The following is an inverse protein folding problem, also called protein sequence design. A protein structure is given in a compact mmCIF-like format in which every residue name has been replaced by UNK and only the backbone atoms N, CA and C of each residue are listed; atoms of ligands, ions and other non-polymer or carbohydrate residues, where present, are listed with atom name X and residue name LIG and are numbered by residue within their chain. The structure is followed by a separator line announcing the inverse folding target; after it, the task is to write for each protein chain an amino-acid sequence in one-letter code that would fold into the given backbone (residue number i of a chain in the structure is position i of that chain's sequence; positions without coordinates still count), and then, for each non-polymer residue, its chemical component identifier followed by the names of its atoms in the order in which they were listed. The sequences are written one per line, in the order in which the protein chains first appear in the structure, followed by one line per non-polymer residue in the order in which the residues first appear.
data_IF_620115367424
#
_entry.id   IF_620115367424
#
_cell.length_a   1.000
_cell.length_b   1.000
_cell.length_c   1.000
_cell.angle_alpha   90.00
_cell.angle_beta   90.00
_cell.angle_gamma   90.00
#
_symmetry.space_group_name_H-M   'P 1'
#
loop_
_entity.id
_entity.type
_entity.pdbx_description
1 polymer ?
#
# COMPACT_ATOMS: atom_id res chain seq x y z
N UNK A 1 -17.35 3.09 -13.37
CA UNK A 1 -16.92 3.15 -15.48
C UNK A 1 -17.95 2.61 -15.50
N UNK A 2 -18.65 2.41 -17.10
CA UNK A 2 -19.86 1.64 -17.19
C UNK A 2 -19.07 0.53 -18.37
N UNK A 3 -18.17 1.46 -19.02
CA UNK A 3 -17.44 1.14 -19.83
C UNK A 3 -16.36 -0.35 -19.63
N UNK A 4 -15.91 -0.49 -18.73
CA UNK A 4 -15.02 -1.50 -18.46
C UNK A 4 -15.94 -2.88 -17.45
N UNK A 5 -17.07 -2.53 -17.54
CA UNK A 5 -17.94 -3.54 -16.76
C UNK A 5 -18.70 -4.67 -17.50
N UNK A 6 -19.16 -4.05 -18.62
CA UNK A 6 -19.80 -4.98 -19.82
C UNK A 6 -19.02 -5.72 -20.29
N UNK A 7 -20.13 -6.84 -20.79
CA UNK A 7 -19.87 -7.61 -21.96
C UNK A 7 -19.16 -6.84 -22.94
N UNK A 8 -18.11 -7.67 -23.74
CA UNK A 8 -17.82 -6.48 -24.53
C UNK A 8 -18.52 -5.86 -26.13
N UNK A 9 -18.89 -4.83 -25.28
CA UNK A 9 -19.64 -4.07 -26.04
C UNK A 9 -19.07 -3.10 -26.72
N UNK A 10 -19.30 -3.07 -28.37
CA UNK A 10 -18.90 -2.72 -29.66
C UNK A 10 -17.71 -2.00 -29.38
N UNK A 11 -16.71 -2.73 -29.59
CA UNK A 11 -15.09 -1.98 -30.05
C UNK A 11 -13.85 -1.67 -29.42
N UNK A 12 -13.99 -2.67 -27.91
CA UNK A 12 -13.62 -3.32 -26.98
C UNK A 12 -13.13 -4.33 -27.26
N UNK A 13 -12.22 -5.04 -27.45
CA UNK A 13 -12.08 -6.81 -27.99
C UNK A 13 -10.23 -7.24 -26.79
N UNK A 14 -9.48 -6.03 -27.33
CA UNK A 14 -8.22 -6.06 -26.41
C UNK A 14 -7.91 -4.99 -25.76
N UNK A 15 -6.85 -5.55 -24.61
CA UNK A 15 -5.90 -4.99 -24.27
C UNK A 15 -5.81 -3.04 -24.23
N UNK A 16 -5.25 -3.36 -25.36
CA UNK A 16 -4.70 -2.60 -26.77
C UNK A 16 -6.38 -1.02 -26.70
N UNK A 17 -7.10 -1.87 -26.63
CA UNK A 17 -8.42 -0.54 -27.04
C UNK A 17 -8.88 -0.09 -26.16
N UNK A 18 -8.43 -0.40 -25.04
CA UNK A 18 -8.38 0.63 -23.97
C UNK A 18 -7.63 1.75 -24.05
N UNK A 19 -7.05 1.82 -24.97
CA UNK A 19 -6.27 3.32 -24.69
C UNK A 19 -6.79 4.36 -24.68
N UNK A 20 -8.15 4.35 -25.77
CA UNK A 20 -8.77 5.64 -25.56
C UNK A 20 -9.36 5.65 -24.24
N UNK A 21 -9.68 5.43 -23.72
CA UNK A 21 -10.62 5.42 -21.84
C UNK A 21 -9.04 5.30 -21.16
N UNK A 22 -8.35 5.05 -21.14
CA UNK A 22 -7.00 5.12 -20.33
C UNK A 22 -6.40 6.79 -20.66
N UNK A 23 -6.03 7.10 -22.00
CA UNK A 23 -6.20 8.70 -22.54
C UNK A 23 -7.59 9.66 -21.18
N UNK A 24 -8.58 9.31 -21.90
CA UNK A 24 -9.97 9.99 -20.80
C UNK A 24 -9.68 9.46 -19.80
N UNK A 25 -9.28 9.01 -19.26
CA UNK A 25 -9.25 8.51 -17.56
C UNK A 25 -8.21 9.34 -16.91
N UNK A 26 -7.07 9.91 -17.45
CA UNK A 26 -6.17 10.25 -17.00
C UNK A 26 -6.47 12.19 -17.35
N UNK A 27 -6.84 11.85 -18.54
CA UNK A 27 -7.44 13.80 -18.73
C UNK A 27 -8.20 14.58 -18.51
N UNK A 28 -9.43 13.56 -17.72
CA UNK A 28 -10.30 13.85 -16.64
C UNK A 28 -9.97 14.24 -15.25
N UNK A 29 -8.58 13.19 -14.56
CA UNK A 29 -8.21 13.23 -13.07
C UNK A 29 -7.63 14.45 -13.18
N UNK A 30 -6.64 14.84 -14.14
CA UNK A 30 -6.00 15.91 -14.41
C UNK A 30 -7.05 17.23 -14.37
N UNK A 31 -8.15 16.91 -15.22
CA UNK A 31 -9.09 18.45 -15.01
C UNK A 31 -9.39 18.96 -13.44
N UNK A 32 -9.40 17.10 -12.91
CA UNK A 32 -10.04 17.83 -11.56
C UNK A 32 -8.94 18.09 -10.66
N UNK A 33 -7.82 17.77 -10.70
CA UNK A 33 -6.55 17.73 -9.62
C UNK A 33 -6.44 19.60 -10.22
N UNK A 34 -6.78 20.31 -11.36
CA UNK A 34 -6.37 21.52 -11.77
C UNK A 34 -7.92 22.59 -11.39
N UNK A 35 -8.96 21.66 -11.24
CA UNK A 35 -9.99 22.25 -10.49
C UNK A 35 -11.16 21.52 -9.44
N UNK A 36 -10.93 21.26 -8.40
CA UNK A 36 -11.55 20.25 -7.35
C UNK A 36 -12.89 20.96 -7.19
N UNK A 37 -13.13 22.10 -7.75
CA UNK A 37 -14.97 22.70 -7.71
C UNK A 37 -15.23 22.21 -8.54
N UNK A 38 -14.89 21.26 -9.70
CA UNK A 38 -15.73 20.63 -10.44
C UNK A 38 -16.85 19.49 -9.30
N UNK A 39 -16.12 18.27 -8.77
CA UNK A 39 -16.93 17.78 -7.60
C UNK A 39 -17.10 18.32 -6.26
N UNK A 40 -16.14 18.97 -6.22
CA UNK A 40 -16.75 20.15 -4.44
C UNK A 40 -17.65 21.16 -4.63
N UNK A 41 -17.70 21.99 -5.37
CA UNK A 41 -18.32 23.05 -5.65
C UNK A 41 -19.65 23.11 -5.46
N UNK A 42 -20.57 24.02 -5.03
CA UNK A 42 -21.84 24.37 -5.03
C UNK A 42 -22.95 24.03 -6.45
N UNK A 43 -22.32 23.98 -7.47
CA UNK A 43 -22.82 23.44 -9.13
C UNK A 43 -22.79 22.47 -9.20
N UNK A 44 -22.58 21.43 -8.56
CA UNK A 44 -23.01 19.60 -8.78
C UNK A 44 -23.42 19.47 -10.09
N UNK A 45 -23.11 19.16 -11.48
CA UNK A 45 -23.55 18.78 -12.48
C UNK A 45 -23.05 16.85 -12.97
N UNK A 46 -23.63 16.51 -13.13
CA UNK A 46 -23.16 15.52 -13.64
C UNK A 46 -22.15 15.53 -15.16
N UNK A 47 -22.61 15.89 -15.73
CA UNK A 47 -22.29 16.52 -17.33
C UNK A 47 -20.86 16.84 -17.05
N UNK A 48 -20.30 17.45 -15.55
CA UNK A 48 -18.84 18.04 -15.66
C UNK A 48 -18.88 16.95 -14.94
N UNK A 49 -19.01 16.58 -13.91
CA UNK A 49 -18.79 15.54 -12.48
C UNK A 49 -18.70 14.39 -13.18
N UNK A 50 -19.26 13.84 -14.42
CA UNK A 50 -18.51 12.50 -14.77
C UNK A 50 -17.59 12.58 -15.22
N UNK A 51 -17.21 11.77 -16.21
CA UNK A 51 -15.73 11.12 -17.08
C UNK A 51 -16.37 11.01 -18.27
N UNK A 52 -17.71 10.34 -18.41
CA UNK A 52 -18.82 10.26 -19.66
C UNK A 52 -19.77 11.15 -20.55
N UNK A 53 -19.99 11.93 -19.02
CA UNK A 53 -20.97 13.41 -19.04
C UNK A 53 -22.14 12.67 -18.80
N UNK A 54 -22.26 11.07 -18.58
CA UNK A 54 -23.55 10.37 -18.49
C UNK A 54 -24.17 10.66 -16.55
N UNK A 55 -25.00 10.32 -16.30
CA UNK A 55 -25.76 10.10 -14.90
C UNK A 55 -25.12 9.16 -14.28
N UNK A 56 -24.53 9.70 -13.31
CA UNK A 56 -23.83 8.35 -11.94
C UNK A 56 -24.54 7.13 -12.06
N UNK A 57 -23.85 5.96 -11.78
CA UNK A 57 -24.79 4.71 -11.79
C UNK A 57 -25.61 5.04 -10.24
N UNK A 58 -24.90 5.55 -9.85
CA UNK A 58 -25.59 5.61 -8.12
C UNK A 58 -25.60 7.23 -7.63
N UNK A 59 -26.71 8.20 -8.57
CA UNK A 59 -27.03 9.43 -8.22
C UNK A 59 -27.29 9.83 -6.91
N UNK A 60 -28.06 8.97 -6.31
CA UNK A 60 -28.20 9.20 -4.41
C UNK A 60 -27.00 9.24 -3.74
N UNK A 61 -26.00 8.45 -4.08
CA UNK A 61 -24.59 8.59 -3.60
C UNK A 61 -23.79 9.67 -3.38
N UNK A 62 -23.81 10.02 -4.80
CA UNK A 62 -23.05 11.14 -5.21
C UNK A 62 -23.54 12.54 -4.68
N UNK A 63 -24.89 12.87 -4.71
CA UNK A 63 -25.87 14.09 -3.90
C UNK A 63 -25.90 13.69 -2.24
N UNK A 64 -25.63 12.52 -1.89
CA UNK A 64 -25.74 12.26 -0.26
C UNK A 64 -23.98 13.23 0.11
N UNK A 65 -23.04 12.50 -1.01
CA UNK A 65 -21.49 12.93 -0.49
C UNK A 65 -21.77 14.66 -0.43
N UNK A 66 -22.28 15.08 -1.92
CA UNK A 66 -22.14 16.68 -2.02
C UNK A 66 -22.75 17.32 -0.65
N UNK A 67 -24.33 16.75 -0.44
CA UNK A 67 -24.71 17.39 0.97
C UNK A 67 -24.06 17.27 1.98
N UNK A 68 -23.34 16.43 2.28
CA UNK A 68 -22.33 16.39 3.62
C UNK A 68 -21.00 16.99 3.43
N UNK A 69 -20.99 17.72 2.19
CA UNK A 69 -19.21 19.21 2.28
C UNK A 69 -19.45 19.93 2.87
N UNK A 70 -20.80 20.95 3.03
CA UNK A 70 -20.68 22.41 3.64
C UNK A 70 -20.34 21.22 5.17
N UNK A 71 -20.25 20.28 5.74
CA UNK A 71 -20.12 20.05 7.41
C UNK A 71 -18.68 19.89 7.33
N UNK A 72 -18.06 19.16 6.52
CA UNK A 72 -16.37 19.26 5.96
C UNK A 72 -15.52 20.02 6.31
N UNK A 73 -14.72 20.36 6.34
CA UNK A 73 -14.10 21.27 5.94
C UNK A 73 -13.30 20.94 5.04
N UNK A 74 -14.59 22.08 3.62
CA UNK A 74 -13.92 22.22 2.18
C UNK A 74 -13.13 22.00 2.10
N UNK A 75 -11.69 22.57 2.07
CA UNK A 75 -10.65 23.09 1.74
C UNK A 75 -9.69 21.55 2.12
N UNK A 76 -10.12 20.49 3.20
CA UNK A 76 -9.04 19.73 3.53
C UNK A 76 -10.25 18.63 2.60
N UNK A 77 -10.68 18.51 2.19
CA UNK A 77 -11.87 17.33 1.47
C UNK A 77 -11.26 17.66 0.12
N UNK A 78 -10.46 19.34 -0.61
CA UNK A 78 -10.80 19.36 -1.76
C UNK A 78 -8.91 18.79 -1.83
N UNK A 79 -7.97 19.00 -0.70
CA UNK A 79 -6.75 18.75 -0.70
C UNK A 79 -6.04 17.35 -0.55
N UNK A 80 -7.57 16.31 0.00
CA UNK A 80 -7.13 14.94 0.21
C UNK A 80 -7.51 14.36 -1.05
N UNK A 81 -8.57 15.00 -1.80
CA UNK A 81 -9.10 14.59 -3.00
C UNK A 81 -7.99 14.61 -4.40
N UNK A 82 -7.11 15.94 -4.35
CA UNK A 82 -6.05 16.06 -5.19
C UNK A 82 -4.84 15.17 -4.94
N UNK A 83 -4.59 14.52 -3.53
CA UNK A 83 -3.42 14.07 -3.21
C UNK A 83 -3.84 12.31 -3.53
N UNK A 84 -5.08 11.86 -3.57
CA UNK A 84 -5.62 11.15 -3.48
C UNK A 84 -5.56 10.90 -5.63
N UNK A 85 -6.15 11.63 -6.18
CA UNK A 85 -5.89 11.25 -7.33
C UNK A 85 -5.04 11.70 -8.00
N UNK A 86 -3.84 12.10 -7.55
CA UNK A 86 -2.47 12.45 -8.12
C UNK A 86 -1.86 11.13 -7.87
N UNK A 87 -1.65 10.59 -6.71
CA UNK A 87 -1.09 9.35 -6.75
C UNK A 87 -1.98 7.82 -7.27
N UNK A 88 -3.63 8.03 -7.75
CA UNK A 88 -3.89 7.40 -8.63
C UNK A 88 -3.77 7.75 -9.55
N UNK A 89 -3.23 8.25 -10.56
CA UNK A 89 -2.91 9.00 -11.90
C UNK A 89 -1.64 8.50 -11.68
N UNK A 90 -0.62 8.42 -10.86
CA UNK A 90 0.85 7.91 -11.28
C UNK A 90 0.67 6.51 -11.66
N UNK A 91 -0.51 6.02 -10.41
CA UNK A 91 -0.32 4.30 -10.58
C UNK A 91 -0.94 3.96 -12.14
N UNK A 92 -1.58 4.33 -12.76
CA UNK A 92 -2.78 4.84 -14.33
C UNK A 92 -1.71 5.09 -15.11
N UNK A 93 -0.57 6.13 -14.89
CA UNK A 93 1.01 5.78 -15.95
C UNK A 93 1.32 5.19 -16.41
N UNK A 94 1.77 4.38 -15.14
CA UNK A 94 2.48 3.31 -14.59
C UNK A 94 1.83 2.22 -15.56
N UNK A 95 0.84 1.76 -14.82
CA UNK A 95 -0.48 0.73 -15.71
C UNK A 95 -0.23 0.46 -17.12
N UNK A 96 -0.62 2.02 -17.50
CA UNK A 96 -0.69 1.96 -19.06
C UNK A 96 0.18 2.63 -19.56
N UNK A 97 1.52 2.49 -18.95
CA UNK A 97 2.91 2.45 -19.97
C UNK A 97 3.19 2.28 -21.37
N UNK A 98 2.54 0.92 -21.06
CA UNK A 98 2.83 -0.35 -22.57
C UNK A 98 1.74 0.14 -23.38
N UNK A 99 1.08 0.39 -23.14
CA UNK A 99 -0.43 0.81 -23.78
C UNK A 99 -0.26 1.84 -24.62
N UNK A 100 0.16 3.23 -23.92
CA UNK A 100 0.00 4.47 -23.94
C UNK A 100 1.29 4.81 -25.23
N UNK A 101 2.60 4.11 -24.31
CA UNK A 101 3.92 4.40 -24.92
C UNK A 101 3.99 3.75 -26.71
N UNK A 102 2.98 2.79 -27.00
CA UNK A 102 3.52 1.80 -28.13
C UNK A 102 2.13 2.17 -29.10
N UNK A 103 2.07 2.21 -30.70
CA UNK A 103 0.82 2.10 -31.14
C UNK A 103 0.95 0.61 -32.22
N UNK A 104 0.01 0.09 -31.87
CA UNK A 104 0.47 -1.65 -32.88
C UNK A 104 -0.73 -1.37 -33.76
N UNK A 105 0.00 -1.69 -35.12
CA UNK A 105 -1.15 -1.90 -36.02
C UNK A 105 -2.20 -2.87 -36.03
N UNK A 106 -3.37 -2.96 -36.90
CA UNK A 106 -4.53 -3.75 -36.21
C UNK A 106 -4.00 -5.36 -36.63
N UNK A 107 -3.62 -5.62 -37.45
CA UNK A 107 -3.05 -6.98 -37.42
C UNK A 107 -1.84 -7.00 -36.24
N UNK A 108 -1.16 -6.64 -35.58
CA UNK A 108 -0.60 -6.57 -34.41
C UNK A 108 -1.57 -6.79 -33.08
N UNK A 109 -2.82 -5.96 -33.10
CA UNK A 109 -3.59 -6.21 -31.95
C UNK A 109 -4.66 -7.28 -31.96
N UNK A 110 -4.57 -7.94 -33.48
CA UNK A 110 -5.28 -9.57 -33.33
C UNK A 110 -4.64 -10.54 -32.61
N UNK A 111 -3.27 -10.02 -33.11
CA UNK A 111 -2.25 -11.06 -32.29
C UNK A 111 -2.10 -10.98 -30.81
N UNK A 112 -2.25 -9.82 -29.99
CA UNK A 112 -2.49 -9.68 -28.65
C UNK A 112 -3.72 -9.98 -28.20
N UNK A 113 -3.94 -11.61 -28.03
CA UNK A 113 -5.13 -12.10 -26.99
C UNK A 113 -4.87 -11.92 -25.30
N UNK A 114 -4.97 -10.33 -25.12
CA UNK A 114 -5.37 -10.48 -23.76
C UNK A 114 -6.77 -9.39 -23.42
N UNK A 115 -8.14 -10.39 -22.76
CA UNK A 115 -8.89 -9.64 -22.36
C UNK A 115 -9.14 -8.09 -22.02
N UNK A 116 -10.09 -7.19 -22.04
CA UNK A 116 -10.01 -6.13 -22.02
C UNK A 116 -10.73 -5.91 -20.61
N UNK A 117 -11.22 -7.06 -19.99
CA UNK A 117 -11.66 -6.85 -18.48
C UNK A 117 -11.00 -7.61 -17.01
N UNK A 118 -10.98 -7.31 -16.70
CA UNK A 118 -10.80 -8.43 -14.72
C UNK A 118 -11.59 -8.91 -14.49
N UNK A 119 -12.80 -9.08 -14.69
CA UNK A 119 -13.63 -10.05 -14.56
C UNK A 119 -13.10 -11.38 -15.46
N UNK A 120 -13.21 -11.02 -16.90
CA UNK A 120 -12.11 -13.04 -17.62
C UNK A 120 -10.96 -12.52 -17.21
N UNK A 121 -10.26 -11.92 -16.39
CA UNK A 121 -9.02 -12.39 -16.75
C UNK A 121 -8.75 -12.75 -14.57
N UNK A 122 -9.73 -12.20 -13.56
CA UNK A 122 -9.88 -12.77 -12.29
C UNK A 122 -11.21 -14.46 -12.81
N UNK A 123 -11.95 -14.70 -13.48
CA UNK A 123 -12.18 -15.94 -13.74
C UNK A 123 -10.99 -16.79 -14.44
N UNK A 124 -10.62 -16.29 -15.42
CA UNK A 124 -8.89 -16.83 -15.87
C UNK A 124 -8.09 -17.26 -15.22
N UNK A 125 -8.15 -16.86 -13.77
CA UNK A 125 -7.04 -16.51 -12.44
C UNK A 125 -7.15 -17.51 -11.60
N UNK A 126 -8.91 -17.94 -11.42
CA UNK A 126 -9.66 -18.70 -10.26
C UNK A 126 -9.77 -19.57 -10.87
N UNK A 127 -9.96 -19.78 -12.24
CA UNK A 127 -9.97 -21.13 -12.94
C UNK A 127 -8.56 -21.78 -13.37
N UNK A 128 -7.51 -20.98 -13.58
CA UNK A 128 -6.41 -21.65 -13.80
C UNK A 128 -5.50 -21.92 -12.69
N UNK A 129 -5.22 -20.92 -11.52
CA UNK A 129 -4.61 -21.28 -10.46
C UNK A 129 -5.10 -22.10 -9.74
N UNK A 130 -6.15 -21.94 -8.68
CA UNK A 130 -6.70 -22.87 -8.11
C UNK A 130 -7.22 -24.53 -8.66
N UNK A 131 -8.03 -24.34 -9.20
CA UNK A 131 -8.61 -25.53 -9.95
C UNK A 131 -7.50 -26.14 -11.04
N UNK A 132 -6.66 -26.23 -11.69
CA UNK A 132 -5.18 -26.92 -12.43
C UNK A 132 -4.17 -27.28 -11.58
N UNK A 133 -3.95 -26.36 -10.18
CA UNK A 133 -3.25 -26.67 -8.92
C UNK A 133 -3.82 -28.18 -7.58
N UNK A 134 -4.84 -28.12 -8.60
CA UNK A 134 -5.83 -29.40 -7.58
C UNK A 134 -5.66 -30.61 -8.55
N UNK A 135 -5.85 -30.73 -9.88
CA UNK A 135 -5.85 -31.44 -10.96
C UNK A 135 -4.32 -31.97 -11.41
N UNK A 136 -3.24 -30.80 -10.86
CA UNK A 136 -1.66 -31.50 -11.07
C UNK A 136 -0.96 -30.43 -10.09
N UNK A 137 -1.16 -30.83 -9.08
CA UNK A 137 -0.46 -30.55 -7.52
C UNK A 137 1.27 -30.06 -7.95
N UNK A 138 1.93 -30.98 -8.68
CA UNK A 138 3.41 -30.77 -8.81
C UNK A 138 3.60 -29.87 -10.13
N UNK A 139 2.72 -29.32 -10.79
CA UNK A 139 2.50 -28.06 -11.93
C UNK A 139 2.99 -27.22 -11.47
N UNK A 140 4.15 -26.39 -12.19
CA UNK A 140 4.17 -25.24 -11.54
C UNK A 140 3.80 -24.24 -12.40
N UNK A 141 3.68 -22.87 -11.68
CA UNK A 141 2.89 -21.53 -12.09
C UNK A 141 3.19 -21.36 -13.68
N UNK A 142 4.12 -21.47 -13.95
CA UNK A 142 4.82 -21.36 -15.45
C UNK A 142 4.57 -22.10 -16.71
N UNK A 143 3.80 -23.29 -15.98
CA UNK A 143 3.46 -24.54 -17.20
C UNK A 143 2.20 -24.72 -17.00
N UNK A 144 1.33 -24.09 -15.89
CA UNK A 144 -0.45 -23.94 -16.06
C UNK A 144 -0.27 -22.43 -17.01
N UNK A 145 0.27 -21.78 -17.02
CA UNK A 145 0.52 -20.51 -18.04
C UNK A 145 0.71 -20.74 -19.30
N UNK A 146 1.73 -21.61 -19.78
CA UNK A 146 1.90 -22.23 -20.77
C UNK A 146 1.16 -23.09 -21.45
N UNK A 147 0.33 -23.70 -20.86
CA UNK A 147 -0.71 -24.70 -21.24
C UNK A 147 -2.07 -23.80 -21.63
N UNK A 148 -2.27 -22.79 -20.55
CA UNK A 148 -3.43 -21.68 -20.48
C UNK A 148 -3.31 -21.00 -22.35
N UNK A 149 -1.97 -20.61 -22.19
CA UNK A 149 -1.55 -19.77 -23.35
C UNK A 149 -1.59 -20.84 -24.86
N UNK A 150 -1.34 -21.83 -24.45
CA UNK A 150 -0.89 -23.29 -25.74
C UNK A 150 -2.66 -23.42 -26.33
N UNK A 151 -3.61 -23.20 -25.55
CA UNK A 151 -4.98 -23.57 -25.57
C UNK A 151 -5.38 -22.20 -26.51
N UNK A 152 -4.82 -20.89 -26.13
CA UNK A 152 -6.22 -19.73 -26.43
C UNK A 152 -5.46 -19.28 -27.79
N UNK A 153 -4.10 -19.33 -28.07
CA UNK A 153 -3.14 -19.37 -29.26
C UNK A 153 -3.48 -20.30 -30.06
N UNK A 154 -4.31 -21.15 -30.21
CA UNK A 154 -4.20 -22.20 -31.38
C UNK A 154 -2.98 -22.83 -31.57
N UNK A 155 -2.43 -22.74 -30.30
CA UNK A 155 -0.55 -23.12 -30.84
C UNK A 155 -0.81 -24.89 -31.00
N UNK A 156 -1.42 -25.77 -30.76
CA UNK A 156 -1.65 -27.14 -31.51
C UNK A 156 -1.68 -27.53 -33.00
N UNK A 157 -2.54 -26.60 -33.85
CA UNK A 157 -2.34 -26.38 -35.03
C UNK A 157 -1.55 -26.15 -35.72
N UNK A 158 -0.76 -24.87 -35.22
CA UNK A 158 0.46 -24.57 -35.68
C UNK A 158 1.40 -25.50 -35.70
N UNK A 159 1.34 -26.54 -34.45
CA UNK A 159 2.68 -27.67 -34.07
C UNK A 159 2.09 -28.73 -35.06
N UNK A 160 0.96 -28.97 -35.12
CA UNK A 160 1.00 -29.97 -36.21
C UNK A 160 1.33 -30.21 -37.51
N UNK A 161 0.69 -28.65 -38.41
CA UNK A 161 1.13 -28.51 -39.48
C UNK A 161 2.50 -28.31 -39.49
N UNK A 162 3.26 -27.37 -39.34
CA UNK A 162 4.67 -26.87 -39.12
C UNK A 162 5.69 -27.82 -38.23
N UNK A 163 5.42 -28.40 -37.38
CA UNK A 163 6.27 -29.05 -36.41
C UNK A 163 6.78 -30.52 -36.02
N UNK A 164 5.04 -31.05 -36.83
CA UNK A 164 5.18 -32.51 -36.72
C UNK A 164 5.95 -33.40 -37.29
N UNK A 165 7.20 -33.17 -37.18
CA UNK A 165 8.62 -33.64 -37.76
C UNK A 165 9.27 -34.30 -37.15
N UNK A 166 10.15 -34.88 -36.79
CA UNK A 166 11.36 -35.39 -36.13
C UNK A 166 12.05 -34.82 -35.42
N UNK A 167 12.44 -33.47 -36.33
CA UNK A 167 13.20 -32.28 -36.43
C UNK A 167 12.71 -31.42 -35.70
N UNK A 168 11.44 -30.94 -36.27
CA UNK A 168 10.07 -29.97 -35.36
C UNK A 168 10.48 -30.51 -33.62
N UNK A 169 10.32 -31.51 -33.64
CA UNK A 169 10.09 -32.34 -32.00
C UNK A 169 11.36 -32.22 -31.17
N UNK A 170 12.46 -32.56 -32.08
CA UNK A 170 13.84 -32.17 -31.64
C UNK A 170 14.18 -30.65 -31.22
N UNK A 171 14.02 -29.55 -31.92
CA UNK A 171 13.77 -28.04 -31.54
C UNK A 171 13.29 -28.09 -30.49
N UNK A 172 11.64 -28.72 -30.74
CA UNK A 172 11.07 -28.07 -29.38
C UNK A 172 11.19 -28.58 -27.63
N UNK A 173 11.77 -29.62 -28.26
CA UNK A 173 12.41 -30.30 -27.01
C UNK A 173 13.91 -29.73 -26.41
N UNK A 174 14.83 -29.55 -27.67
CA UNK A 174 15.89 -28.43 -26.82
C UNK A 174 15.41 -27.45 -26.59
N UNK A 175 14.41 -26.34 -26.80
CA UNK A 175 14.08 -25.27 -26.54
C UNK A 175 13.25 -25.26 -24.82
N UNK A 176 12.65 -26.29 -24.70
CA UNK A 176 12.42 -26.47 -23.60
C UNK A 176 13.21 -26.91 -22.43
N UNK A 177 14.24 -27.66 -23.01
CA UNK A 177 15.39 -27.43 -22.14
C UNK A 177 16.35 -26.34 -21.79
N UNK A 178 16.47 -25.59 -22.46
CA UNK A 178 17.10 -24.28 -23.11
C UNK A 178 16.01 -23.09 -21.61
N UNK A 179 14.71 -23.52 -21.56
CA UNK A 179 13.99 -22.42 -20.71
C UNK A 179 14.16 -23.05 -19.73
N UNK A 180 13.68 -24.46 -19.24
CA UNK A 180 14.09 -25.03 -18.15
C UNK A 180 15.38 -24.70 -17.48
N UNK A 181 16.02 -24.47 -18.28
CA UNK A 181 17.88 -24.39 -17.57
C UNK A 181 18.19 -22.95 -16.88
N UNK A 182 17.19 -22.32 -17.32
CA UNK A 182 16.86 -20.86 -16.81
C UNK A 182 16.61 -20.47 -15.28
N UNK A 183 16.18 -21.51 -14.78
CA UNK A 183 15.72 -21.51 -13.07
C UNK A 183 14.88 -20.75 -12.94
N UNK A 184 13.30 -20.40 -13.74
CA UNK A 184 12.84 -18.76 -13.56
C UNK A 184 11.94 -18.94 -12.52
N UNK A 185 11.98 -20.25 -12.72
CA UNK A 185 10.72 -21.03 -11.14
C UNK A 185 11.51 -20.96 -9.85
N UNK A 186 12.71 -21.04 -9.53
CA UNK A 186 13.69 -20.96 -8.56
C UNK A 186 13.75 -19.45 -8.08
N UNK A 187 14.10 -18.30 -9.01
CA UNK A 187 14.35 -17.32 -9.14
C UNK A 187 12.60 -16.41 -8.59
N UNK A 188 11.36 -17.14 -8.79
CA UNK A 188 10.23 -16.90 -8.80
C UNK A 188 10.12 -17.01 -7.06
N UNK A 189 10.17 -18.41 -6.31
CA UNK A 189 10.01 -18.61 -5.41
C UNK A 189 10.94 -17.94 -4.65
N UNK A 190 11.68 -17.61 -4.81
CA UNK A 190 13.01 -16.37 -3.90
C UNK A 190 12.48 -15.33 -3.64
N UNK A 191 11.98 -14.67 -4.92
CA UNK A 191 10.96 -13.61 -4.70
C UNK A 191 9.92 -13.66 -3.99
N UNK A 192 8.89 -14.34 -4.37
CA UNK A 192 7.84 -14.39 -3.24
C UNK A 192 8.10 -14.64 -1.90
N UNK A 193 8.75 -15.81 -1.49
CA UNK A 193 9.48 -15.46 -0.53
C UNK A 193 10.11 -14.43 0.25
N UNK A 194 10.87 -14.10 -0.50
CA UNK A 194 11.34 -12.81 0.37
C UNK A 194 10.56 -11.54 0.32
N UNK A 195 9.10 -11.55 -0.58
CA UNK A 195 8.03 -10.57 -0.40
C UNK A 195 7.02 -11.11 0.78
N UNK A 196 6.96 -12.56 0.79
CA UNK A 196 6.48 -12.59 2.40
C UNK A 196 7.12 -12.44 3.89
N UNK A 197 8.39 -12.66 3.81
CA UNK A 197 9.14 -12.25 4.60
C UNK A 197 9.02 -10.95 4.84
N UNK A 198 9.44 -9.94 4.06
CA UNK A 198 9.35 -8.52 3.99
C UNK A 198 7.97 -7.99 4.88
N UNK A 199 6.88 -8.39 4.21
CA UNK A 199 5.14 -8.14 3.99
C UNK A 199 5.47 -8.43 6.25
N UNK A 200 6.05 -10.01 6.67
CA UNK A 200 5.96 -10.40 7.69
C UNK A 200 6.39 -9.39 8.68
N UNK A 201 7.65 -9.03 8.17
CA UNK A 201 8.48 -8.15 9.16
C UNK A 201 8.16 -6.12 8.73
N UNK A 202 7.26 -5.89 7.84
CA UNK A 202 6.62 -4.54 8.07
C UNK A 202 5.64 -4.93 9.06
N UNK A 203 4.82 -5.96 8.99
CA UNK A 203 3.18 -5.88 9.76
C UNK A 203 3.68 -6.02 11.32
N UNK A 204 5.07 -6.86 11.35
CA UNK A 204 5.33 -6.50 12.76
C UNK A 204 5.90 -5.71 13.82
N UNK A 205 6.39 -4.40 12.82
CA UNK A 205 7.09 -3.45 12.64
C UNK A 205 5.87 -2.42 12.89
N UNK A 206 4.75 -2.37 12.36
CA UNK A 206 3.34 -1.66 12.26
C UNK A 206 3.00 -1.67 13.13
N UNK A 207 2.73 -3.33 14.30
CA UNK A 207 2.18 -3.73 15.54
C UNK A 207 2.65 -3.16 16.32
N UNK A 208 4.24 -3.13 16.42
CA UNK A 208 5.25 -2.71 17.40
C UNK A 208 5.07 -1.29 17.26
N UNK A 209 5.05 -0.30 16.87
CA UNK A 209 4.33 1.15 16.52
C UNK A 209 3.37 1.55 16.79
N UNK A 210 2.37 0.56 16.41
CA UNK A 210 1.25 1.30 17.29
C UNK A 210 0.88 0.63 18.32
N UNK A 211 1.74 -0.31 19.13
CA UNK A 211 1.74 -0.98 20.69
C UNK A 211 2.49 0.56 21.11
N UNK A 212 3.50 1.07 20.79
CA UNK A 212 4.45 2.28 21.12
C UNK A 212 3.54 3.28 21.40
N UNK A 213 2.43 3.88 20.12
CA UNK A 213 1.71 5.05 19.98
C UNK A 213 0.48 4.39 21.39
N UNK A 214 -0.04 3.41 21.89
CA UNK A 214 -0.79 3.37 22.55
C UNK A 214 -0.12 3.54 24.32
N UNK A 215 1.53 3.32 24.15
CA UNK A 215 1.89 3.93 25.74
C UNK A 215 1.56 5.18 25.85
N UNK A 216 1.11 5.17 27.19
CA UNK A 216 1.11 6.17 28.36
C UNK A 216 2.07 6.83 28.69
N UNK A 217 2.72 7.65 28.54
CA UNK A 217 4.34 7.76 28.98
C UNK A 217 4.54 8.13 30.17
N UNK A 218 5.49 7.53 31.07
CA UNK A 218 5.59 8.43 32.39
C UNK A 218 6.51 9.50 32.59
N UNK A 219 6.15 10.53 33.20
CA UNK A 219 7.27 11.41 33.13
C UNK A 219 7.93 11.74 34.76
N UNK A 220 7.43 11.34 35.61
CA UNK A 220 7.40 10.71 37.10
C UNK A 220 8.48 10.00 37.40
N UNK A 221 9.84 11.21 37.42
CA UNK A 221 10.61 10.68 38.27
C UNK A 221 11.10 9.78 39.25
N UNK A 222 10.22 10.28 39.91
CA UNK A 222 9.99 9.77 41.87
C UNK A 222 9.35 8.27 41.23
N UNK A 223 8.71 8.03 40.28
CA UNK A 223 8.31 6.52 40.14
C UNK A 223 9.24 5.91 39.88
N UNK A 224 10.56 5.72 39.58
CA UNK A 224 11.79 4.95 38.72
C UNK A 224 12.85 4.94 40.54
N UNK A 225 12.87 6.42 41.26
CA UNK A 225 13.50 6.30 42.27
C UNK A 225 13.07 6.19 43.89
N UNK A 226 11.67 5.63 43.84
CA UNK A 226 11.55 4.79 44.97
C UNK A 226 11.83 2.96 44.25
N UNK A 227 12.36 2.80 45.36
CA UNK A 227 12.69 0.96 44.95
C UNK A 227 11.52 0.31 45.30
N UNK A 228 10.38 0.68 45.87
CA UNK A 228 9.24 -0.34 46.04
C UNK A 228 7.85 -0.03 44.72
N UNK A 229 8.11 1.50 44.43
CA UNK A 229 7.58 1.94 43.08
C UNK A 229 7.95 1.34 41.73
N UNK A 230 9.49 0.96 41.64
CA UNK A 230 9.87 0.30 40.46
C UNK A 230 9.65 -1.04 40.69
N UNK A 231 9.88 -1.46 41.33
CA UNK A 231 9.20 -3.54 41.67
C UNK A 231 7.92 -3.40 40.89
N UNK A 232 7.07 -2.44 40.93
CA UNK A 232 5.70 -2.52 40.36
C UNK A 232 5.99 -2.48 39.05
N UNK A 233 6.66 -1.91 38.28
CA UNK A 233 6.95 -1.68 36.80
C UNK A 233 7.15 -2.27 35.77
N UNK A 234 6.51 -3.70 35.48
CA UNK A 234 7.19 -4.34 34.73
C UNK A 234 8.18 -4.29 33.88
N UNK A 235 9.18 -5.07 33.48
CA UNK A 235 10.40 -5.21 32.59
C UNK A 235 9.72 -4.64 31.24
N UNK A 236 8.75 -5.59 30.19
CA UNK A 236 8.23 -5.14 28.87
C UNK A 236 7.98 -3.09 29.23
N UNK A 237 7.12 -2.85 30.21
CA UNK A 237 6.69 -1.36 30.52
C UNK A 237 7.84 -0.45 30.21
N UNK A 238 8.80 -0.79 30.71
CA UNK A 238 10.08 0.21 30.68
C UNK A 238 10.43 0.25 29.33
N UNK A 239 10.61 -1.29 28.54
CA UNK A 239 10.85 -1.59 27.20
C UNK A 239 10.09 -0.48 26.40
N UNK A 240 8.46 -1.05 26.59
CA UNK A 240 7.60 0.22 25.82
C UNK A 240 8.35 1.74 26.02
N UNK A 241 8.06 2.08 27.47
CA UNK A 241 8.68 3.20 27.65
C UNK A 241 9.91 4.16 26.84
N UNK A 242 10.96 3.26 26.88
CA UNK A 242 12.25 3.58 26.24
C UNK A 242 12.13 3.63 24.74
N UNK A 243 11.31 2.59 24.26
CA UNK A 243 10.93 2.46 22.30
C UNK A 243 10.81 4.01 22.18
N UNK A 244 9.02 4.62 22.97
CA UNK A 244 8.35 5.85 23.23
C UNK A 244 9.56 6.80 22.74
N UNK A 245 9.62 6.85 24.41
CA UNK A 245 11.07 7.97 24.30
C UNK A 245 12.08 8.67 22.80
N UNK A 246 12.49 7.24 22.31
CA UNK A 246 13.51 7.11 21.20
C UNK A 246 12.47 7.43 20.10
N UNK A 247 11.21 6.79 19.77
CA UNK A 247 10.86 7.41 18.72
C UNK A 247 10.55 8.50 18.70
N UNK A 248 10.34 9.19 19.73
CA UNK A 248 9.96 10.86 19.77
C UNK A 248 11.10 11.91 19.50
N UNK A 249 12.64 11.50 20.43
CA UNK A 249 13.75 11.92 19.97
C UNK A 249 14.40 11.65 18.30
N UNK A 250 13.80 10.84 17.83
CA UNK A 250 14.36 10.66 16.30
C UNK A 250 13.16 11.69 15.41
N UNK A 251 11.76 11.35 15.55
CA UNK A 251 10.95 12.33 14.95
C UNK A 251 11.62 13.88 15.30
N UNK A 252 11.73 14.61 16.42
CA UNK A 252 12.44 15.28 16.85
C UNK A 252 13.49 15.97 16.01
N UNK A 253 14.62 15.69 16.05
CA UNK A 253 15.94 16.20 16.73
C UNK A 253 16.86 14.99 15.26
N UNK A 254 16.31 13.98 14.95
CA UNK A 254 16.73 12.86 13.53
C UNK A 254 17.96 12.31 14.46
N UNK A 255 17.82 12.05 15.39
CA UNK A 255 19.37 11.35 16.13
C UNK A 255 18.60 11.18 18.00
N UNK A 256 19.15 10.31 18.21
CA UNK A 256 18.79 9.47 19.83
C UNK A 256 19.90 9.41 20.22
N UNK A 257 20.37 9.75 21.48
CA UNK A 257 21.25 9.06 22.42
C UNK A 257 20.77 7.94 23.06
N UNK A 258 19.19 7.72 23.03
CA UNK A 258 18.83 6.24 23.96
C UNK A 258 19.55 5.10 22.37
N UNK A 259 20.31 3.94 23.42
CA UNK A 259 20.69 2.91 22.52
C UNK A 259 19.52 1.87 22.39
N UNK A 260 20.43 0.90 21.25
CA UNK A 260 19.08 0.09 20.97
C UNK A 260 18.65 -1.11 22.18
N UNK A 261 17.49 -1.40 22.51
CA UNK A 261 16.99 -2.30 23.99
C UNK A 261 18.21 -3.54 23.60
N UNK A 262 18.68 -3.94 22.12
CA UNK A 262 19.65 -4.77 22.43
C UNK A 262 21.15 -4.66 23.00
N UNK A 263 21.29 -3.80 22.51
CA UNK A 263 22.72 -3.37 23.67
C UNK A 263 22.74 -2.58 24.58
N UNK A 264 21.01 -3.26 25.67
CA UNK A 264 20.93 -2.59 27.09
C UNK A 264 21.08 -3.89 27.75
N UNK A 265 21.91 -3.63 29.06
CA UNK A 265 21.29 -5.26 29.98
C UNK A 265 20.32 -4.71 30.77
N UNK A 266 18.87 -5.86 31.34
CA UNK A 266 18.42 -5.04 31.85
C UNK A 266 18.20 -4.47 33.24
N UNK A 267 19.27 -4.57 33.61
CA UNK A 267 19.48 -3.31 34.99
C UNK A 267 19.73 -2.12 34.48
N UNK A 268 20.40 -1.71 33.23
CA UNK A 268 21.02 -0.17 32.95
C UNK A 268 19.64 0.43 32.11
N UNK A 269 18.34 0.06 32.14
CA UNK A 269 17.10 -0.19 31.23
C UNK A 269 16.42 1.51 32.20
N UNK A 270 16.41 0.74 33.35
CA UNK A 270 15.56 1.68 34.34
C UNK A 270 16.55 2.87 34.43
N UNK A 271 17.69 3.04 34.74
CA UNK A 271 18.77 4.36 34.95
C UNK A 271 18.88 4.62 33.63
N UNK A 272 18.81 4.62 32.04
CA UNK A 272 19.10 5.13 31.11
C UNK A 272 17.33 5.47 30.88
N UNK A 273 16.31 4.90 31.44
CA UNK A 273 15.50 5.73 31.25
C UNK A 273 15.03 6.71 32.24
N UNK A 274 15.49 7.09 33.30
CA UNK A 274 15.64 8.25 34.27
C UNK A 274 16.28 8.94 33.28
N UNK A 275 17.68 9.29 33.14
CA UNK A 275 18.30 9.83 32.66
C UNK A 275 17.81 10.79 31.09
N UNK A 276 16.65 10.15 30.85
CA UNK A 276 16.11 9.95 29.05
C UNK A 276 15.19 11.10 29.69
N UNK A 277 13.79 10.85 30.94
CA UNK A 277 12.93 11.54 31.35
C UNK A 277 13.51 12.84 31.59
N UNK A 278 14.20 13.03 32.76
CA UNK A 278 15.19 14.18 33.17
C UNK A 278 15.72 15.04 32.21
N UNK A 279 16.07 14.46 31.26
CA UNK A 279 16.58 15.08 30.04
C UNK A 279 15.46 15.90 28.75
N UNK A 280 14.68 15.28 28.92
CA UNK A 280 13.00 15.49 28.45
C UNK A 280 12.28 16.39 28.91
N UNK A 281 12.34 16.66 30.39
CA UNK A 281 11.67 17.60 31.48
C UNK A 281 12.39 18.78 31.14
N UNK A 282 13.93 18.58 30.91
CA UNK A 282 14.70 19.69 30.79
C UNK A 282 14.47 20.74 29.54
N UNK A 283 14.04 19.85 28.93
CA UNK A 283 14.38 20.61 27.18
C UNK A 283 12.40 20.79 26.88
N UNK A 284 11.25 20.99 27.84
CA UNK A 284 10.14 20.93 28.05
C UNK A 284 10.17 22.48 28.57
N UNK A 285 11.01 22.26 30.15
CA UNK A 285 10.92 23.72 30.65
C UNK A 285 11.89 24.63 30.01
N UNK A 286 12.71 24.55 29.04
CA UNK A 286 13.42 25.41 28.32
C UNK A 286 12.64 26.08 27.09
N UNK A 287 10.96 25.46 26.72
CA UNK A 287 10.32 25.99 25.59
C UNK A 287 11.03 24.79 24.84
N UNK A 288 11.56 23.92 24.06
CA UNK A 288 12.55 23.39 23.29
C UNK A 288 11.53 22.25 22.76
N UNK A 289 10.85 21.68 23.51
CA UNK A 289 9.74 20.56 22.87
C UNK A 289 8.36 20.98 23.47
N UNK A 290 7.62 21.04 22.61
CA UNK A 290 5.59 21.03 22.49
C UNK A 290 5.09 19.86 23.31
N UNK A 291 4.29 19.60 24.10
CA UNK A 291 3.65 18.52 25.09
C UNK A 291 2.98 18.21 23.84
N UNK A 292 2.19 17.82 22.92
CA UNK A 292 1.01 17.12 22.24
C UNK A 292 0.80 16.58 22.57
N UNK A 293 -0.78 16.25 23.49
CA UNK A 293 -1.82 15.79 23.95
C UNK A 293 -2.49 16.53 25.24
N UNK A 294 -4.00 15.88 25.37
CA UNK A 294 -4.80 16.92 26.52
C UNK A 294 -4.15 16.42 27.64
N UNK A 295 -3.34 15.82 28.13
CA UNK A 295 -3.44 15.06 29.48
C UNK A 295 -2.51 15.61 30.33
N UNK A 296 -1.71 16.95 29.86
CA UNK A 296 -1.12 17.60 31.21
C UNK A 296 -0.60 19.03 31.31
N UNK A 297 -1.60 19.96 31.01
CA UNK A 297 -2.30 21.64 31.40
C UNK A 297 -2.23 21.74 32.82
N UNK A 298 -1.15 20.49 33.40
CA UNK A 298 -1.20 21.38 34.75
C UNK A 298 1.01 21.59 34.96
N UNK A 299 1.38 22.56 35.06
CA UNK A 299 2.77 22.96 35.89
C UNK A 299 3.50 22.15 36.66
N UNK A 300 4.41 21.30 36.37
CA UNK A 300 5.11 20.44 37.15
C UNK A 300 5.37 21.71 38.03
N UNK A 301 4.69 21.67 39.60
CA UNK A 301 5.56 22.65 40.44
C UNK A 301 6.67 22.22 41.00
N UNK A 302 7.27 23.17 40.80
CA UNK A 302 8.92 22.92 41.52
C UNK A 302 8.28 22.46 43.11
N UNK A 303 9.46 21.58 43.47
CA UNK A 303 9.21 21.29 45.20
C UNK A 303 9.03 22.31 46.51
N UNK A 304 9.25 23.63 45.79
CA UNK A 304 9.00 24.79 46.99
C UNK A 304 7.45 25.28 46.88
N UNK A 305 6.82 24.62 46.28
CA UNK A 305 4.93 24.60 46.58
C UNK A 305 4.27 23.96 47.65
N UNK A 306 5.16 22.86 48.10
CA UNK A 306 4.05 21.90 48.97
C UNK A 306 4.41 22.25 50.55
N UNK A 307 5.50 22.66 50.77
CA UNK A 307 5.19 23.57 52.28
C UNK A 307 4.66 24.44 52.70
N UNK A 308 2.94 25.16 52.04
CA UNK A 308 2.45 25.51 52.51
C UNK A 308 0.95 25.19 51.92
N UNK A 309 0.49 23.70 53.10
CA UNK A 309 -0.61 23.78 53.50
C UNK A 309 -0.86 22.53 53.90
N UNK A 310 -0.58 22.66 55.42
CA UNK A 310 -1.17 21.91 56.80
C UNK A 310 -1.04 22.71 57.63
#
# INVERSE_FOLDING_TARGET
MRLVRSQPTTGIQNLWDMRPVLEQLIAYGTKIIADPDILCGSNLSFETASMDGKLWKRPEAMYAAHALLPTLSMNKVQAILVELLEGMLEAWRRFGSDILGRRLTDAQKEKVAMPTTNDVNEGFLGANGPVAKRKAPNATLEQINLKAQFKQNGTAELIEQKLNTREGHQFLRQQAQAISSQGREKKRKTVTEHHAAKAKSDAKREAEIAAINKCIPIFDIACFEDPVMLKKILLPQIDLQLKWHRLRELETNKKTEIPALSKMSKKQKPEILMATIRRWITQVNAGQVHLMGPQLSQPVLSEEGRRVRR
#
